data_IF_543787650743
#
_entry.id   IF_543787650743
#
_cell.length_a   1.000
_cell.length_b   1.000
_cell.length_c   1.000
_cell.angle_alpha   90.00
_cell.angle_beta   90.00
_cell.angle_gamma   90.00
#
_symmetry.space_group_name_H-M   'P 1'
#
loop_
_entity.id
_entity.type
_entity.pdbx_description
1 polymer ?
#
# COMPACT_ATOMS: atom_id res chain seq x y z
N UNK A 1 7.01 10.17 44.69
CA UNK A 1 6.11 11.01 44.09
C UNK A 1 5.58 9.83 42.87
N UNK A 2 4.85 8.69 42.75
CA UNK A 2 4.79 8.26 41.67
C UNK A 2 2.86 8.97 40.87
N UNK A 3 3.40 9.44 39.81
CA UNK A 3 1.72 9.80 39.16
C UNK A 3 1.13 8.88 38.58
N UNK A 4 0.27 8.39 38.98
CA UNK A 4 -0.94 7.62 38.05
C UNK A 4 -1.08 8.31 37.32
N UNK A 5 -1.20 7.89 35.97
CA UNK A 5 -2.00 7.86 34.61
C UNK A 5 -2.93 7.31 34.54
N UNK A 6 -3.97 8.14 34.26
CA UNK A 6 -5.19 7.18 34.01
C UNK A 6 -5.26 6.56 32.81
N UNK A 7 -5.51 5.53 33.10
CA UNK A 7 -6.48 4.34 32.01
C UNK A 7 -7.57 4.95 31.61
N UNK A 8 -7.48 5.08 30.32
CA UNK A 8 -8.47 5.35 29.39
C UNK A 8 -9.70 4.12 28.85
N UNK A 9 -9.15 2.99 28.48
CA UNK A 9 -9.61 2.03 28.10
C UNK A 9 -9.25 0.64 28.85
N UNK A 10 -9.99 -0.05 29.64
CA UNK A 10 -10.29 -1.36 30.09
C UNK A 10 -9.03 -2.06 30.25
N UNK A 11 -8.12 -1.55 30.68
CA UNK A 11 -6.93 -1.84 31.45
C UNK A 11 -6.83 -2.41 32.98
N UNK A 12 -6.47 -3.28 32.89
CA UNK A 12 -6.31 -3.98 34.29
C UNK A 12 -5.26 -4.53 34.75
N UNK A 13 -4.01 -4.47 35.25
CA UNK A 13 -2.65 -4.04 35.81
C UNK A 13 -3.06 -5.59 36.51
N UNK A 14 -2.01 -6.72 35.82
CA UNK A 14 -2.33 -7.88 36.36
C UNK A 14 -1.35 -8.44 36.89
N UNK A 15 -0.67 -8.27 38.14
CA UNK A 15 0.53 -7.87 39.05
C UNK A 15 1.10 -10.16 38.75
N UNK A 16 0.30 -10.79 38.72
CA UNK A 16 0.92 -12.38 38.60
C UNK A 16 1.08 -12.96 36.87
N UNK A 17 1.80 -12.99 36.76
CA UNK A 17 2.24 -13.87 35.31
C UNK A 17 1.88 -15.12 35.04
N UNK A 18 1.59 -15.93 36.38
CA UNK A 18 0.84 -17.18 36.58
C UNK A 18 -0.56 -17.67 35.94
N UNK A 19 -1.29 -16.13 36.06
CA UNK A 19 -3.04 -16.30 36.06
C UNK A 19 -2.92 -16.03 34.93
N UNK A 20 -2.36 -15.24 34.01
CA UNK A 20 -3.10 -14.82 32.66
C UNK A 20 -2.59 -15.12 31.32
N UNK A 21 -2.96 -16.82 30.93
CA UNK A 21 -2.49 -16.93 29.15
C UNK A 21 -3.49 -16.28 28.76
N UNK A 22 -3.10 -15.15 28.26
CA UNK A 22 -4.54 -14.58 27.20
C UNK A 22 -4.15 -15.68 25.99
N UNK A 23 -5.48 -16.84 25.79
CA UNK A 23 -5.25 -17.38 24.58
C UNK A 23 -5.67 -16.95 23.87
N UNK A 24 -6.34 -16.43 23.80
CA UNK A 24 -6.67 -15.58 22.49
C UNK A 24 -7.41 -14.15 22.35
N UNK A 25 -7.10 -12.90 21.75
CA UNK A 25 -7.34 -11.70 21.30
C UNK A 25 -8.29 -11.89 20.16
N UNK A 26 -9.63 -11.74 20.75
CA UNK A 26 -10.79 -11.31 20.00
C UNK A 26 -10.70 -10.08 18.54
N UNK A 27 -10.47 -9.42 18.04
CA UNK A 27 -10.68 -8.05 17.98
C UNK A 27 -11.87 -8.07 16.61
N UNK A 28 -12.82 -7.44 17.51
CA UNK A 28 -14.46 -7.09 17.41
C UNK A 28 -13.97 -5.60 16.07
N UNK A 29 -14.10 -6.19 14.98
CA UNK A 29 -14.32 -5.06 13.29
C UNK A 29 -15.52 -3.77 13.83
N UNK A 30 -15.33 -2.82 13.72
CA UNK A 30 -16.67 -2.12 12.96
C UNK A 30 -16.63 -1.72 11.98
N UNK A 31 -17.86 -2.58 11.43
CA UNK A 31 -18.20 -2.19 10.06
C UNK A 31 -18.41 -1.10 9.67
N UNK A 32 -18.11 0.44 10.21
CA UNK A 32 -18.23 1.53 9.80
C UNK A 32 -16.96 1.90 9.62
N UNK A 33 -15.71 1.35 10.07
CA UNK A 33 -14.63 1.95 9.64
C UNK A 33 -13.34 1.09 8.69
N UNK A 34 -13.08 1.42 7.83
CA UNK A 34 -11.65 0.66 7.05
C UNK A 34 -10.72 0.60 8.26
N UNK A 35 -10.36 -0.94 8.11
CA UNK A 35 -8.89 -1.54 9.12
C UNK A 35 -7.69 -0.85 8.35
N UNK A 36 -7.48 -0.19 7.57
CA UNK A 36 -6.74 -0.01 6.85
C UNK A 36 -6.12 1.71 7.71
N UNK A 37 -6.86 2.58 7.11
CA UNK A 37 -6.97 4.19 7.63
C UNK A 37 -7.97 4.41 8.48
N UNK A 38 -8.32 3.45 9.28
CA UNK A 38 -9.17 3.82 10.51
C UNK A 38 -10.09 4.63 10.43
N UNK A 39 -10.21 5.39 9.17
CA UNK A 39 -11.46 6.72 8.87
C UNK A 39 -12.98 5.84 9.07
N UNK A 40 -13.92 6.50 9.75
CA UNK A 40 -15.12 6.33 9.70
C UNK A 40 -16.08 6.16 7.92
N UNK A 41 -16.49 5.39 7.40
CA UNK A 41 -16.75 5.00 5.91
C UNK A 41 -18.65 5.24 6.22
N UNK A 42 -19.06 5.79 5.49
CA UNK A 42 -20.34 5.66 5.55
C UNK A 42 -21.17 4.18 5.28
N UNK A 43 -22.15 3.96 5.77
CA UNK A 43 -22.86 2.72 5.34
C UNK A 43 -22.81 2.53 4.12
N UNK A 44 -22.29 1.22 4.25
CA UNK A 44 -22.24 0.54 2.44
C UNK A 44 -21.02 0.79 1.68
N UNK A 45 -20.16 1.46 2.28
CA UNK A 45 -18.72 2.29 1.30
C UNK A 45 -17.24 1.35 1.19
N UNK A 46 -17.62 0.34 2.33
CA UNK A 46 -16.59 -0.65 2.37
C UNK A 46 -17.09 -1.76 1.71
N UNK A 47 -15.75 -2.27 0.98
CA UNK A 47 -15.99 -3.42 -0.13
C UNK A 47 -14.88 -4.48 0.37
N UNK A 48 -14.96 -5.88 0.16
CA UNK A 48 -13.78 -7.14 0.11
C UNK A 48 -13.00 -6.43 -0.51
N UNK A 49 -11.92 -6.84 -0.48
CA UNK A 49 -10.63 -6.51 -1.25
C UNK A 49 -10.84 -7.48 -2.79
N UNK A 50 -11.26 -8.60 -2.23
CA UNK A 50 -11.46 -9.49 -4.05
C UNK A 50 -12.67 -8.80 -4.65
N UNK A 51 -13.44 -7.96 -4.27
CA UNK A 51 -14.46 -7.54 -5.03
C UNK A 51 -14.32 -6.33 -5.52
N UNK A 52 -13.23 -5.39 -5.29
CA UNK A 52 -12.28 -4.39 -6.09
C UNK A 52 -12.20 -5.00 -7.42
N UNK A 53 -12.63 -4.07 -8.92
CA UNK A 53 -12.74 -4.09 -10.18
C UNK A 53 -11.95 -2.81 -10.42
N UNK A 54 -10.68 -2.72 -10.94
CA UNK A 54 -10.00 -1.71 -11.63
C UNK A 54 -10.30 -1.48 -12.97
N UNK A 55 -10.10 -0.42 -13.58
CA UNK A 55 -10.56 -0.91 -15.44
C UNK A 55 -8.87 0.06 -15.66
N UNK A 56 -8.84 0.39 -17.19
CA UNK A 56 -7.79 0.78 -17.40
C UNK A 56 -7.37 2.34 -17.02
N UNK A 57 -8.29 3.10 -16.46
CA UNK A 57 -8.29 4.23 -16.05
C UNK A 57 -8.00 4.69 -15.05
N UNK A 58 -7.91 3.34 -14.43
CA UNK A 58 -7.24 3.34 -12.81
C UNK A 58 -5.83 3.19 -12.52
N UNK A 59 -5.54 2.98 -13.64
CA UNK A 59 -3.62 2.55 -13.29
C UNK A 59 -2.91 3.69 -13.98
N UNK A 60 -3.67 4.12 -15.37
CA UNK A 60 -3.02 4.74 -15.98
C UNK A 60 -2.93 6.37 -16.08
N UNK A 61 -4.42 6.80 -15.27
CA UNK A 61 -3.88 8.38 -14.95
C UNK A 61 -4.31 8.66 -13.38
N UNK A 62 -4.62 7.32 -12.54
CA UNK A 62 -5.13 7.98 -11.15
C UNK A 62 -3.78 6.69 -10.18
N UNK A 63 -2.65 6.61 -10.55
CA UNK A 63 -1.98 5.85 -9.42
C UNK A 63 -1.20 7.24 -8.91
N UNK A 64 -1.32 7.48 -6.99
CA UNK A 64 -1.28 8.14 -6.47
C UNK A 64 0.36 8.21 -6.11
N UNK A 65 0.83 6.98 -5.82
CA UNK A 65 2.18 6.71 -5.75
C UNK A 65 3.07 6.95 -7.09
N UNK A 66 2.48 7.26 -8.31
CA UNK A 66 3.46 7.22 -9.48
C UNK A 66 3.26 8.56 -10.06
N UNK A 67 4.08 9.01 -11.12
CA UNK A 67 4.30 10.17 -12.04
C UNK A 67 3.34 9.18 -13.22
N UNK A 68 2.99 9.85 -14.27
CA UNK A 68 2.66 9.66 -15.68
C UNK A 68 3.41 8.71 -16.40
N UNK A 69 4.97 9.40 -16.09
CA UNK A 69 5.95 8.29 -16.58
C UNK A 69 6.02 7.32 -16.05
N UNK A 70 6.18 6.96 -14.64
CA UNK A 70 6.12 5.37 -14.39
C UNK A 70 5.30 4.58 -14.21
N UNK A 71 3.63 5.54 -14.46
CA UNK A 71 2.60 4.92 -14.69
C UNK A 71 2.81 4.18 -16.17
N UNK A 72 3.46 4.92 -16.87
CA UNK A 72 3.93 5.17 -18.55
C UNK A 72 4.47 3.35 -18.71
N UNK A 73 5.50 3.47 -17.62
CA UNK A 73 6.32 2.16 -17.78
C UNK A 73 5.54 1.20 -17.31
N UNK A 74 5.01 1.01 -16.40
CA UNK A 74 4.34 -0.25 -15.53
C UNK A 74 3.39 -0.69 -16.44
N UNK A 75 2.69 0.31 -17.06
CA UNK A 75 1.59 -0.04 -18.34
C UNK A 75 2.17 -0.79 -19.50
N UNK A 76 3.21 -0.61 -20.15
CA UNK A 76 4.28 -0.87 -21.09
C UNK A 76 4.74 -1.94 -20.72
N UNK A 77 5.23 -2.34 -20.14
CA UNK A 77 5.52 -3.91 -19.05
C UNK A 77 4.02 -4.76 -18.41
N UNK A 78 2.84 -4.60 -18.31
CA UNK A 78 2.11 -5.01 -18.08
C UNK A 78 1.69 -5.70 -19.95
N UNK A 79 1.74 -5.00 -20.66
CA UNK A 79 1.52 -5.01 -22.26
C UNK A 79 2.58 -6.35 -22.85
N UNK A 80 3.42 -5.64 -22.46
CA UNK A 80 4.91 -7.15 -22.90
C UNK A 80 4.86 -8.20 -22.24
N UNK A 81 4.60 -8.14 -21.07
CA UNK A 81 4.19 -9.40 -20.13
C UNK A 81 2.70 -10.08 -19.97
N UNK A 82 1.57 -9.44 -21.18
CA UNK A 82 0.22 -9.95 -21.75
C UNK A 82 -0.01 -10.13 -20.59
N UNK A 83 -0.30 -9.19 -19.48
CA UNK A 83 -0.88 -9.07 -18.13
C UNK A 83 -1.91 -7.90 -18.18
N UNK A 84 -2.75 -7.69 -16.95
CA UNK A 84 -3.13 -6.74 -16.81
C UNK A 84 -3.24 -6.22 -15.34
N UNK A 85 -3.91 -4.72 -14.86
CA UNK A 85 -3.80 -4.47 -13.47
C UNK A 85 -4.88 -5.50 -12.40
N UNK A 86 -5.84 -5.52 -13.10
CA UNK A 86 -6.94 -6.85 -12.58
C UNK A 86 -6.18 -8.19 -12.10
N UNK A 87 -5.44 -8.58 -13.05
CA UNK A 87 -4.81 -9.76 -12.34
C UNK A 87 -3.55 -9.66 -11.34
N UNK A 88 -2.77 -8.54 -11.65
CA UNK A 88 -1.86 -9.05 -10.54
C UNK A 88 -2.27 -7.86 -9.34
N UNK A 89 -3.38 -7.31 -8.89
CA UNK A 89 -4.07 -7.30 -8.06
C UNK A 89 -4.63 -8.30 -7.69
N UNK A 90 -5.26 -9.33 -7.87
CA UNK A 90 -6.07 -10.56 -7.78
C UNK A 90 -4.86 -11.52 -7.09
N UNK A 91 -3.52 -11.47 -7.82
CA UNK A 91 -2.80 -12.46 -7.22
C UNK A 91 -1.94 -11.76 -6.06
N UNK A 92 -1.70 -10.20 -5.99
CA UNK A 92 -1.39 -9.44 -4.93
C UNK A 92 -1.97 -10.10 -3.99
N UNK A 93 -3.52 -9.84 -3.94
CA UNK A 93 -4.08 -10.10 -2.34
C UNK A 93 -4.06 -11.03 -1.79
N UNK A 94 -3.90 -12.40 -3.15
CA UNK A 94 -3.73 -13.64 -2.19
C UNK A 94 -2.31 -13.88 -1.90
N UNK A 95 -1.16 -13.47 -2.75
CA UNK A 95 0.21 -13.95 -2.19
C UNK A 95 1.02 -12.69 -1.93
N UNK A 96 0.98 -11.73 -1.84
CA UNK A 96 1.94 -10.59 -1.31
C UNK A 96 0.87 -9.61 -0.08
N UNK A 97 -0.28 -9.36 -0.20
CA UNK A 97 -0.56 -8.97 0.98
C UNK A 97 0.47 -8.44 2.84
N UNK A 98 1.22 -9.34 2.92
CA UNK A 98 1.51 -9.39 4.37
C UNK A 98 3.08 -8.91 3.76
N UNK A 99 3.60 -9.04 2.43
CA UNK A 99 4.93 -8.40 2.24
C UNK A 99 4.54 -6.63 2.11
N UNK A 100 3.31 -6.28 1.89
CA UNK A 100 3.13 -4.81 2.01
C UNK A 100 3.37 -3.99 3.43
N UNK A 101 2.93 -4.95 4.20
CA UNK A 101 3.21 -4.21 5.99
C UNK A 101 4.33 -4.18 5.93
N UNK A 102 5.39 -4.93 5.65
CA UNK A 102 7.32 -4.98 5.45
C UNK A 102 7.69 -3.54 4.39
N UNK A 103 7.51 -3.59 3.34
CA UNK A 103 7.86 -2.82 2.15
C UNK A 103 7.22 -1.04 2.03
N UNK A 104 8.03 -0.32 2.17
CA UNK A 104 7.72 1.02 2.10
C UNK A 104 7.78 1.14 0.52
N UNK A 105 6.49 1.82 0.59
CA UNK A 105 6.62 2.69 -0.94
C UNK A 105 6.57 4.14 -0.62
N UNK A 106 7.66 4.61 0.50
CA UNK A 106 7.68 6.16 0.75
C UNK A 106 7.76 6.06 2.43
N UNK A 107 7.72 6.78 3.51
CA UNK A 107 7.95 7.06 4.67
C UNK A 107 6.79 6.02 5.01
N UNK A 108 5.30 5.85 4.45
CA UNK A 108 4.32 5.53 4.99
C UNK A 108 4.14 4.12 5.01
N UNK A 109 4.38 3.20 5.67
CA UNK A 109 3.99 1.57 5.94
C UNK A 109 2.05 1.36 6.03
N UNK A 110 2.39 0.55 5.46
CA UNK A 110 0.53 -0.43 5.46
C UNK A 110 0.53 -0.46 7.12
N UNK A 111 -0.12 0.17 7.63
CA UNK A 111 0.07 0.15 8.79
C UNK A 111 -1.48 -0.82 9.43
N UNK A 112 -2.15 -1.61 8.81
CA UNK A 112 -3.60 -2.19 9.24
C UNK A 112 -3.77 -2.39 10.92
N UNK A 113 -4.98 -2.06 11.05
CA UNK A 113 -5.11 -2.48 13.04
C UNK A 113 -5.04 -4.06 12.93
N UNK A 114 -5.25 -4.60 11.99
CA UNK A 114 -5.39 -6.15 11.36
C UNK A 114 -4.44 -6.61 10.53
N UNK A 115 -4.32 -8.05 10.00
CA UNK A 115 -3.66 -8.68 9.53
C UNK A 115 -4.69 -8.87 7.93
N UNK A 116 -4.27 -7.94 7.14
CA UNK A 116 -5.68 -7.72 5.80
C UNK A 116 -5.79 -9.38 5.07
N UNK A 117 -6.72 -9.66 4.13
CA UNK A 117 -6.59 -11.20 3.85
C UNK A 117 -7.49 -10.57 2.35
N UNK A 118 -7.70 -11.59 1.09
CA UNK A 118 -8.68 -11.24 0.21
C UNK A 118 -10.32 -10.64 0.60
N UNK A 119 -10.37 -11.13 1.69
CA UNK A 119 -12.05 -11.05 2.47
C UNK A 119 -12.30 -9.76 3.19
N UNK A 120 -11.12 -9.00 3.69
CA UNK A 120 -11.05 -7.68 4.38
C UNK A 120 -11.74 -6.93 3.71
N UNK A 121 -12.62 -6.30 3.90
CA UNK A 121 -13.20 -5.19 3.74
C UNK A 121 -12.42 -4.02 3.92
N UNK A 122 -12.47 -3.33 2.85
CA UNK A 122 -11.60 -1.98 3.23
C UNK A 122 -12.60 -0.44 2.24
N UNK A 123 -12.18 0.69 1.95
CA UNK A 123 -12.53 1.58 1.71
C UNK A 123 -12.07 1.99 0.31
N UNK A 124 -12.82 2.36 -0.55
CA UNK A 124 -11.99 2.37 -2.16
C UNK A 124 -10.46 3.06 -2.16
N UNK A 125 -10.67 4.01 -1.41
CA UNK A 125 -9.25 4.82 -1.14
C UNK A 125 -8.11 4.33 -0.55
N UNK A 126 -8.53 3.08 -0.09
CA UNK A 126 -7.27 1.89 0.61
C UNK A 126 -7.05 1.39 -0.35
N UNK A 127 -8.27 0.77 -0.97
CA UNK A 127 -7.92 -0.30 -2.27
C UNK A 127 -7.26 0.13 -2.81
N UNK A 128 -7.12 1.92 -3.59
CA UNK A 128 -6.61 2.21 -4.89
C UNK A 128 -5.03 2.29 -4.32
N UNK A 129 -4.72 2.35 -2.77
CA UNK A 129 -3.51 2.48 -2.61
C UNK A 129 -2.85 1.24 -2.53
N UNK A 130 -3.28 0.13 -2.11
CA UNK A 130 -2.88 -1.20 -2.01
C UNK A 130 -2.80 -1.93 -3.36
N UNK A 131 -3.79 -1.63 -4.25
CA UNK A 131 -3.46 -1.76 -6.09
C UNK A 131 -2.33 -0.73 -6.09
N UNK A 132 -1.80 0.16 -5.96
CA UNK A 132 -0.34 1.22 -6.10
C UNK A 132 0.76 0.22 -6.19
N UNK A 133 0.53 -0.27 -4.54
CA UNK A 133 1.56 -0.49 -4.45
C UNK A 133 1.93 -2.39 -4.68
N UNK A 134 1.11 -3.00 -4.99
CA UNK A 134 0.87 -4.28 -5.41
C UNK A 134 1.77 -4.25 -7.06
N UNK A 135 1.31 -3.34 -7.85
CA UNK A 135 1.27 -2.98 -9.39
C UNK A 135 3.20 -2.47 -9.54
N UNK A 136 3.33 -1.62 -8.00
CA UNK A 136 4.54 -1.31 -8.27
C UNK A 136 5.73 -2.37 -7.91
N UNK A 137 5.24 -3.64 -6.61
CA UNK A 137 6.07 -4.40 -6.52
C UNK A 137 5.76 -5.35 -7.24
N UNK A 138 5.33 -5.85 -8.29
CA UNK A 138 5.27 -6.84 -9.67
C UNK A 138 6.07 -6.02 -10.53
N UNK A 139 6.21 -4.79 -10.68
CA UNK A 139 7.08 -3.88 -11.71
C UNK A 139 8.13 -3.81 -11.50
N UNK A 140 8.61 -3.97 -10.16
CA UNK A 140 10.15 -4.24 -9.86
C UNK A 140 10.57 -5.48 -9.66
N UNK A 141 9.96 -6.19 -10.07
CA UNK A 141 10.79 -8.04 -10.20
C UNK A 141 10.44 -8.36 -11.88
N UNK A 142 9.85 -7.28 -12.44
CA UNK A 142 9.21 -8.08 -14.15
C UNK A 142 9.75 -6.99 -14.82
N UNK A 143 10.99 -6.23 -14.86
CA UNK A 143 11.61 -5.24 -15.70
C UNK A 143 12.19 -5.42 -16.98
N UNK A 144 12.21 -6.74 -17.32
CA UNK A 144 12.63 -7.10 -18.24
C UNK A 144 12.75 -6.60 -19.75
N UNK A 145 11.30 -6.54 -20.19
CA UNK A 145 10.72 -5.48 -21.34
C UNK A 145 11.06 -4.04 -21.43
N UNK A 146 11.82 -3.21 -20.41
CA UNK A 146 11.98 -1.92 -20.12
C UNK A 146 13.37 -1.75 -20.32
N UNK A 147 13.80 -0.73 -21.19
CA UNK A 147 15.13 -0.80 -22.12
C UNK A 147 16.08 -0.48 -20.88
N UNK A 148 17.26 -0.81 -20.55
CA UNK A 148 18.19 -0.95 -19.54
C UNK A 148 18.53 0.63 -19.28
N UNK A 149 18.66 1.68 -20.08
CA UNK A 149 19.14 3.19 -19.70
C UNK A 149 17.91 3.66 -19.06
N UNK A 150 16.73 3.17 -19.09
CA UNK A 150 15.29 3.30 -18.54
C UNK A 150 14.91 2.75 -17.31
N UNK A 151 15.43 1.74 -16.71
CA UNK A 151 15.87 0.55 -15.40
C UNK A 151 16.79 1.39 -14.38
N UNK A 152 17.94 1.26 -15.12
CA UNK A 152 18.89 2.14 -14.69
C UNK A 152 19.34 3.42 -14.36
N UNK A 153 18.30 4.62 -13.99
CA UNK A 153 18.08 5.65 -13.78
C UNK A 153 18.71 5.79 -12.43
N UNK A 154 19.18 6.88 -12.16
CA UNK A 154 19.57 7.37 -10.55
C UNK A 154 18.30 7.18 -9.70
N UNK A 155 18.16 7.29 -9.13
CA UNK A 155 17.21 7.40 -7.50
C UNK A 155 17.25 8.24 -7.19
N UNK A 156 15.84 8.98 -7.34
CA UNK A 156 15.34 9.88 -6.92
C UNK A 156 15.74 10.07 -5.32
N UNK A 157 16.45 11.59 -4.43
CA UNK A 157 16.68 11.78 -3.22
C UNK A 157 15.56 11.39 -2.73
N UNK A 158 14.63 12.12 -3.13
CA UNK A 158 13.18 12.44 -2.97
C UNK A 158 12.07 11.11 -2.90
N UNK A 159 12.19 10.07 -3.87
CA UNK A 159 11.83 8.92 -4.05
C UNK A 159 10.47 9.26 -4.58
N UNK A 160 9.32 8.36 -3.94
CA UNK A 160 7.75 8.44 -3.42
C UNK A 160 7.24 9.76 -3.44
N UNK A 161 8.09 10.49 -2.19
CA UNK A 161 7.64 11.80 -1.80
C UNK A 161 8.31 13.00 -2.42
N UNK A 162 8.84 12.57 -4.11
CA UNK A 162 9.26 13.75 -4.53
C UNK A 162 8.33 14.29 -5.26
N UNK A 163 7.91 15.85 -4.99
CA UNK A 163 6.94 16.62 -5.46
C UNK A 163 7.28 17.16 -6.91
N UNK A 164 8.72 17.23 -7.33
CA UNK A 164 9.00 17.86 -8.54
C UNK A 164 8.42 16.23 -9.49
N UNK A 165 8.27 15.50 -9.43
CA UNK A 165 8.00 14.14 -10.36
C UNK A 165 6.33 14.34 -11.13
N UNK A 166 5.87 15.01 -10.04
CA UNK A 166 4.43 15.58 -11.15
C UNK A 166 4.38 16.61 -11.35
N UNK A 167 5.56 17.30 -11.49
CA UNK A 167 5.44 18.67 -12.19
C UNK A 167 5.85 18.75 -13.49
N UNK A 168 7.35 17.90 -13.44
CA UNK A 168 8.26 17.81 -14.72
C UNK A 168 8.56 16.67 -15.23
N UNK A 169 8.30 16.48 -16.58
CA UNK A 169 8.04 15.45 -16.95
C UNK A 169 9.37 15.18 -17.10
N UNK A 170 10.38 16.08 -17.55
CA UNK A 170 12.09 16.14 -17.80
C UNK A 170 12.73 15.49 -16.22
N UNK A 171 11.87 15.15 -15.19
CA UNK A 171 12.71 15.39 -13.97
C UNK A 171 11.89 14.30 -13.75
N UNK A 172 11.00 13.72 -14.12
CA UNK A 172 10.60 11.55 -13.89
C UNK A 172 11.17 11.23 -14.94
N UNK A 173 11.46 11.99 -16.15
CA UNK A 173 12.33 11.05 -17.38
C UNK A 173 13.92 10.57 -16.90
N UNK A 174 14.25 11.87 -16.14
CA UNK A 174 16.12 11.58 -15.61
C UNK A 174 16.23 10.72 -14.55
N UNK A 175 15.19 10.70 -13.19
CA UNK A 175 15.55 9.76 -12.35
C UNK A 175 14.18 8.88 -11.67
N UNK A 176 15.07 8.07 -11.54
CA UNK A 176 13.64 6.45 -10.94
C UNK A 176 12.89 7.46 -9.49
N UNK A 177 11.96 7.32 -9.04
CA UNK A 177 10.62 7.56 -8.01
C UNK A 177 10.02 6.57 -7.57
N UNK A 178 10.43 5.20 -8.07
CA UNK A 178 10.11 4.17 -7.50
C UNK A 178 11.05 3.44 -6.52
N UNK A 179 11.31 4.44 -5.57
CA UNK A 179 12.31 4.22 -4.82
C UNK A 179 12.24 4.88 -3.44
N UNK A 180 12.78 4.82 -1.76
CA UNK A 180 12.26 5.37 -0.69
C UNK A 180 13.77 6.70 -0.68
N UNK A 181 12.88 7.29 -0.05
CA UNK A 181 13.43 8.48 0.22
C UNK A 181 14.75 8.02 1.45
N UNK A 182 15.82 9.52 0.39
CA UNK A 182 17.44 8.69 1.15
C UNK A 182 17.90 10.22 1.92
N UNK A 183 17.54 11.51 1.18
CA UNK A 183 17.77 12.63 1.53
C UNK A 183 17.24 12.66 3.07
N UNK A 184 17.82 13.58 4.23
CA UNK A 184 17.47 13.67 5.58
C UNK A 184 15.66 14.68 5.67
#
# INVERSE_FOLDING_TARGET
MFSYGYLHNNEYIVYDPAQVRMKYLVVVQNKRYCPVCTKQTENGSLKRMQDFNFCEKDYKHNMKRCNEYESTLICMQMVYQGTDAQKIYQEGIENQLAALETNPCGADKLSPAMRLNKTTSVCTSCANDIKDRLLINWFKKTTDGIPAEVRHREDCKWGYECITQHKSLDHAKLYNHLCVKTAE
#
